data_IF_839583676025
#
_entry.id   IF_839583676025
#
_cell.length_a   1.000
_cell.length_b   1.000
_cell.length_c   1.000
_cell.angle_alpha   90.00
_cell.angle_beta   90.00
_cell.angle_gamma   90.00
#
_symmetry.space_group_name_H-M   'P 1'
#
loop_
_entity.id
_entity.type
_entity.pdbx_description
1 polymer ?
#
# COMPACT_ATOMS: atom_id res chain seq x y z
N UNK A 1 38.94 -49.48 -0.44
CA UNK A 1 38.62 -48.55 -1.44
C UNK A 1 37.63 -47.53 -1.26
N UNK A 2 38.04 -46.47 -0.26
CA UNK A 2 36.69 -45.86 -0.19
C UNK A 2 36.61 -44.80 -1.01
N UNK A 3 35.47 -44.90 -1.62
CA UNK A 3 34.82 -43.50 -2.41
C UNK A 3 34.04 -42.55 -1.28
N UNK A 4 34.51 -42.17 -1.00
CA UNK A 4 33.73 -40.89 -0.07
C UNK A 4 32.72 -39.64 -1.30
N UNK A 5 31.73 -39.63 -1.64
CA UNK A 5 30.46 -39.24 -2.08
C UNK A 5 30.34 -37.99 -1.78
N UNK A 6 30.90 -36.95 -1.88
CA UNK A 6 30.51 -35.52 -1.72
C UNK A 6 29.54 -35.43 -2.10
N UNK A 7 28.20 -35.16 -1.63
CA UNK A 7 27.09 -34.74 -1.80
C UNK A 7 27.36 -33.53 -2.19
N UNK A 8 27.44 -32.97 -3.28
CA UNK A 8 27.64 -31.34 -3.38
C UNK A 8 25.91 -31.03 -3.52
N UNK A 9 25.83 -29.88 -2.49
CA UNK A 9 24.55 -29.36 -2.92
C UNK A 9 25.44 -28.42 -4.14
N UNK A 10 24.73 -28.53 -4.74
CA UNK A 10 24.55 -27.33 -6.05
C UNK A 10 23.41 -26.25 -5.62
N UNK A 11 23.94 -25.58 -5.07
CA UNK A 11 22.58 -24.67 -5.22
C UNK A 11 22.86 -23.64 -6.27
N UNK A 12 21.90 -23.81 -7.18
CA UNK A 12 21.79 -22.78 -8.75
C UNK A 12 21.70 -21.21 -8.21
N UNK A 13 23.14 -21.32 -8.97
CA UNK A 13 23.54 -19.37 -8.13
C UNK A 13 22.61 -18.43 -8.89
N UNK A 14 21.93 -19.16 -9.88
CA UNK A 14 20.98 -18.28 -10.49
C UNK A 14 19.79 -17.64 -9.75
N UNK A 15 19.24 -18.74 -9.11
CA UNK A 15 18.23 -18.33 -8.11
C UNK A 15 19.08 -17.75 -6.70
N UNK A 16 19.74 -17.94 -6.70
CA UNK A 16 20.26 -16.81 -5.48
C UNK A 16 20.66 -15.60 -5.77
N UNK A 17 21.05 -15.50 -6.94
CA UNK A 17 21.67 -14.05 -7.86
C UNK A 17 20.33 -13.38 -7.78
N UNK A 18 19.21 -13.80 -8.31
CA UNK A 18 17.58 -13.42 -8.85
C UNK A 18 17.19 -12.68 -7.17
N UNK A 19 16.95 -13.55 -6.37
CA UNK A 19 16.47 -13.52 -5.19
C UNK A 19 17.69 -12.19 -4.00
N UNK A 20 18.92 -12.08 -4.78
CA UNK A 20 19.91 -10.31 -3.87
C UNK A 20 19.15 -9.94 -4.42
N UNK A 21 19.32 -9.86 -5.82
CA UNK A 21 18.62 -8.35 -6.79
C UNK A 21 17.61 -8.19 -6.55
N UNK A 22 16.44 -9.19 -6.07
CA UNK A 22 15.27 -8.82 -6.14
C UNK A 22 15.10 -8.15 -4.26
N UNK A 23 16.29 -8.81 -3.56
CA UNK A 23 15.97 -7.91 -1.95
C UNK A 23 17.37 -6.72 -2.10
N UNK A 24 17.75 -6.46 -3.04
CA UNK A 24 18.96 -4.98 -3.16
C UNK A 24 17.45 -3.81 -3.62
N UNK A 25 16.43 -4.52 -4.70
CA UNK A 25 15.71 -4.09 -5.67
C UNK A 25 14.50 -2.58 -4.27
N UNK A 26 14.50 -4.04 -3.76
CA UNK A 26 13.33 -3.71 -2.67
C UNK A 26 13.80 -3.16 -1.48
N UNK A 27 14.85 -2.79 -1.31
CA UNK A 27 15.41 -2.19 0.04
C UNK A 27 15.99 -0.58 -0.90
N UNK A 28 16.09 -0.50 -2.07
CA UNK A 28 16.91 0.09 -2.58
C UNK A 28 15.13 1.32 -3.07
N UNK A 29 14.60 0.66 -3.53
CA UNK A 29 13.10 1.16 -3.37
C UNK A 29 12.44 2.22 -1.80
N UNK A 30 12.65 1.17 -0.85
CA UNK A 30 12.23 1.46 0.51
C UNK A 30 13.35 3.19 0.70
N UNK A 31 14.60 2.98 0.25
CA UNK A 31 15.16 4.47 0.66
C UNK A 31 14.73 5.48 0.20
N UNK A 32 14.74 4.66 -1.06
CA UNK A 32 13.65 6.09 -2.39
C UNK A 32 12.53 6.59 -1.40
N UNK A 33 11.62 5.25 -1.15
CA UNK A 33 10.10 5.97 -0.78
C UNK A 33 10.00 7.00 0.86
N UNK A 34 11.70 6.54 1.63
CA UNK A 34 11.75 7.49 2.74
C UNK A 34 12.26 8.56 2.61
N UNK A 35 13.01 8.49 1.46
CA UNK A 35 13.67 10.05 1.31
C UNK A 35 13.12 11.11 0.17
N UNK A 36 11.69 10.70 0.10
CA UNK A 36 10.73 11.34 -0.70
C UNK A 36 9.46 11.96 -0.01
N UNK A 37 9.40 13.48 0.40
CA UNK A 37 8.13 13.84 0.72
C UNK A 37 6.59 12.80 0.63
N UNK A 38 5.89 12.21 1.62
CA UNK A 38 4.68 11.47 1.29
C UNK A 38 4.00 12.11 0.70
N UNK A 39 3.41 11.34 -0.36
CA UNK A 39 2.06 11.94 -1.39
C UNK A 39 1.45 12.88 -0.05
N UNK A 40 1.15 12.61 0.86
CA UNK A 40 0.51 13.23 1.96
C UNK A 40 0.57 14.35 2.68
N UNK A 41 2.34 14.51 3.09
CA UNK A 41 2.53 15.84 3.06
C UNK A 41 3.11 16.64 1.96
N UNK A 42 2.85 16.27 0.90
CA UNK A 42 3.42 17.11 -0.80
C UNK A 42 1.11 17.55 -0.58
N UNK A 43 0.31 16.68 -0.52
CA UNK A 43 -1.28 17.26 -0.55
C UNK A 43 -1.22 18.49 0.73
N UNK A 44 -0.38 18.30 2.04
CA UNK A 44 -0.76 19.27 3.08
C UNK A 44 -0.12 20.71 2.35
N UNK A 45 1.21 20.83 1.91
CA UNK A 45 1.92 21.76 1.30
C UNK A 45 0.72 22.46 0.29
N UNK A 46 0.40 21.38 -0.52
CA UNK A 46 -0.74 22.17 -1.43
C UNK A 46 -1.71 22.85 -0.72
N UNK A 47 -2.68 22.14 0.13
CA UNK A 47 -3.70 22.64 0.75
C UNK A 47 -2.94 24.13 1.64
N UNK A 48 -2.16 24.50 2.41
CA UNK A 48 -1.61 25.32 3.00
C UNK A 48 -1.49 26.35 2.18
N UNK A 49 -0.94 26.39 0.69
CA UNK A 49 -0.76 27.13 -0.45
C UNK A 49 -1.98 27.52 -1.29
N UNK A 50 -3.28 26.95 -0.51
CA UNK A 50 -4.46 27.25 -1.06
C UNK A 50 -5.01 26.94 -2.17
N UNK A 51 -4.80 24.92 -2.19
CA UNK A 51 -5.40 24.60 -3.49
C UNK A 51 -6.85 24.51 -2.94
N UNK A 52 -7.71 23.77 -3.76
CA UNK A 52 -8.75 23.36 -3.34
C UNK A 52 -9.11 21.94 -3.56
N UNK A 53 -10.30 21.53 -3.25
CA UNK A 53 -10.05 19.78 -3.60
C UNK A 53 -11.03 19.87 -4.89
N UNK A 54 -10.53 18.96 -5.31
CA UNK A 54 -11.72 19.07 -6.82
C UNK A 54 -11.43 17.46 -6.59
N UNK A 55 -12.71 16.45 -7.13
CA UNK A 55 -13.06 15.31 -6.92
C UNK A 55 -12.86 14.53 -7.92
N UNK A 56 -12.44 15.20 -9.21
CA UNK A 56 -12.08 14.84 -10.57
C UNK A 56 -10.75 14.17 -10.72
N UNK A 57 -9.96 14.50 -9.90
CA UNK A 57 -8.22 14.14 -9.45
C UNK A 57 -8.64 12.57 -9.07
N UNK A 58 -9.94 12.22 -8.57
CA UNK A 58 -9.59 10.82 -7.45
C UNK A 58 -10.12 9.65 -8.48
N UNK A 59 -9.50 8.46 -8.48
CA UNK A 59 -10.06 7.61 -9.06
C UNK A 59 -11.59 7.06 -8.59
N UNK A 60 -12.20 7.48 -9.68
CA UNK A 60 -14.05 7.65 -9.39
C UNK A 60 -14.43 5.81 -8.46
N UNK A 61 -14.79 5.50 -7.71
CA UNK A 61 -15.26 4.38 -6.46
C UNK A 61 -16.32 3.38 -7.91
N UNK A 62 -17.13 3.81 -8.60
CA UNK A 62 -17.19 3.10 -9.50
C UNK A 62 -16.21 1.73 -10.50
N UNK A 63 -15.15 2.25 -10.50
CA UNK A 63 -14.37 2.01 -11.14
C UNK A 63 -13.82 0.78 -10.35
N UNK A 64 -14.11 0.71 -9.32
CA UNK A 64 -13.27 -0.83 -8.06
C UNK A 64 -13.90 -1.76 -8.87
N UNK A 65 -15.12 -2.38 -9.63
CA UNK A 65 -15.91 -3.64 -9.88
C UNK A 65 -14.83 -3.85 -11.43
N UNK A 66 -14.10 -2.92 -12.12
CA UNK A 66 -12.74 -3.47 -13.09
C UNK A 66 -11.61 -3.62 -12.73
N UNK A 67 -11.64 -3.82 -12.00
CA UNK A 67 -10.13 -4.63 -11.04
C UNK A 67 -10.40 -5.69 -10.32
N UNK A 68 -9.72 -6.93 -10.91
CA UNK A 68 -10.66 -7.86 -10.71
C UNK A 68 -9.52 -9.03 -10.55
N UNK A 69 -7.81 -8.64 -11.08
CA UNK A 69 -6.79 -9.14 -10.66
C UNK A 69 -5.86 -9.09 -9.95
N UNK A 70 -5.26 -9.36 -8.90
CA UNK A 70 -4.77 -9.13 -7.80
C UNK A 70 -3.50 -7.61 -8.02
N UNK A 71 -2.98 -8.20 -9.18
CA UNK A 71 -2.05 -7.13 -9.16
C UNK A 71 -2.98 -5.68 -9.85
N UNK A 72 -4.50 -5.56 -10.48
CA UNK A 72 -4.90 -4.57 -10.15
C UNK A 72 -5.95 -4.05 -9.18
N UNK A 73 -6.17 -4.87 -8.36
CA UNK A 73 -6.53 -4.98 -6.99
C UNK A 73 -5.25 -4.31 -6.07
N UNK A 74 -4.29 -4.73 -6.01
CA UNK A 74 -3.22 -4.42 -5.16
C UNK A 74 -3.01 -2.84 -5.99
N UNK A 75 -2.53 -2.38 -6.71
CA UNK A 75 -2.47 -1.25 -7.27
C UNK A 75 -3.44 0.13 -7.16
N UNK A 76 -4.69 -0.70 -7.35
CA UNK A 76 -5.93 0.47 -6.89
C UNK A 76 -6.11 0.36 -5.43
N UNK A 77 -5.91 -0.65 -4.77
CA UNK A 77 -5.49 -0.39 -3.26
C UNK A 77 -4.73 0.75 -2.77
N UNK A 78 -3.99 1.03 -3.49
CA UNK A 78 -2.61 1.93 -2.93
C UNK A 78 -3.24 3.24 -3.68
N UNK A 79 -4.20 3.19 -4.71
CA UNK A 79 -4.80 4.76 -5.04
C UNK A 79 -5.74 5.03 -4.38
N UNK A 80 -6.60 3.70 -4.24
CA UNK A 80 -8.07 4.50 -3.13
C UNK A 80 -7.72 4.61 -1.86
N UNK A 81 -6.45 4.28 -1.39
CA UNK A 81 -5.95 4.76 0.58
C UNK A 81 -5.30 6.11 0.17
N UNK A 82 -4.97 6.43 -1.03
CA UNK A 82 -4.61 7.77 -1.37
C UNK A 82 -5.71 8.90 -1.34
N UNK A 83 -6.35 8.99 -2.35
CA UNK A 83 -7.59 9.37 -2.54
C UNK A 83 -8.53 9.21 -1.19
N UNK A 84 -8.66 8.02 -0.28
CA UNK A 84 -9.07 8.40 0.90
C UNK A 84 -8.53 9.63 1.83
N UNK A 85 -7.01 9.66 1.79
CA UNK A 85 -6.29 10.27 2.96
C UNK A 85 -6.14 12.29 2.15
N UNK A 86 -6.31 12.27 0.31
CA UNK A 86 -6.69 13.37 0.10
C UNK A 86 -8.31 13.70 0.91
N UNK A 87 -9.27 13.27 0.25
CA UNK A 87 -10.49 13.51 0.58
C UNK A 87 -10.88 13.73 2.34
N UNK A 88 -9.94 13.27 2.98
CA UNK A 88 -9.95 13.45 4.63
C UNK A 88 -9.04 14.73 5.04
N UNK A 89 -8.26 15.20 3.78
CA UNK A 89 -7.55 16.13 4.28
C UNK A 89 -8.14 17.25 3.85
N UNK A 90 -9.03 17.53 2.91
CA UNK A 90 -9.93 18.80 2.37
C UNK A 90 -11.92 18.39 3.52
N UNK A 91 -11.48 17.42 4.38
CA UNK A 91 -12.83 17.44 5.24
C UNK A 91 -13.97 17.00 4.70
N UNK A 92 -13.57 15.55 3.61
CA UNK A 92 -14.88 15.66 2.48
C UNK A 92 -15.11 13.92 2.94
N UNK A 93 -16.03 14.56 4.36
CA UNK A 93 -16.82 13.56 5.11
C UNK A 93 -17.29 11.98 4.11
N UNK A 94 -18.20 12.44 3.19
CA UNK A 94 -18.97 11.66 2.44
C UNK A 94 -18.14 10.71 1.49
N UNK A 95 -17.16 11.53 0.85
CA UNK A 95 -15.77 11.03 0.05
C UNK A 95 -15.30 10.05 0.70
N UNK A 96 -14.99 10.70 2.11
CA UNK A 96 -13.98 9.70 3.02
C UNK A 96 -14.55 8.18 3.18
N UNK A 97 -15.94 8.43 3.54
CA UNK A 97 -16.79 6.93 4.12
C UNK A 97 -16.44 6.02 2.28
N UNK A 98 -16.85 6.79 1.67
CA UNK A 98 -17.08 5.67 -0.15
C UNK A 98 -15.65 5.33 -0.50
N UNK A 99 -14.37 6.04 -0.39
CA UNK A 99 -13.19 5.69 -0.18
C UNK A 99 -12.13 4.58 0.41
N UNK A 100 -12.78 4.62 1.77
CA UNK A 100 -13.00 3.77 2.86
C UNK A 100 -13.69 2.25 2.41
N UNK A 101 -14.75 2.76 1.83
CA UNK A 101 -15.19 1.22 1.76
C UNK A 101 -14.44 0.13 0.45
N UNK A 102 -14.27 1.18 -0.06
CA UNK A 102 -14.04 0.58 -1.94
C UNK A 102 -12.18 0.18 -1.30
N UNK A 103 -11.75 0.84 -0.48
CA UNK A 103 -10.31 0.33 0.08
C UNK A 103 -10.93 -0.93 0.18
N UNK A 104 -11.09 -1.27 1.50
CA UNK A 104 -11.87 -2.28 2.02
C UNK A 104 -12.11 -3.04 0.70
N UNK A 105 -12.38 -2.84 0.44
CA UNK A 105 -13.67 -4.17 -0.71
C UNK A 105 -12.10 -4.70 -1.57
N UNK A 106 -10.99 -3.73 -1.87
CA UNK A 106 -9.94 -4.04 -2.92
C UNK A 106 -8.80 -4.96 -1.73
N UNK A 107 -8.46 -4.79 -0.57
CA UNK A 107 -8.35 -5.60 0.70
C UNK A 107 -8.88 -6.98 0.86
N UNK A 108 -9.95 -7.07 1.02
CA UNK A 108 -11.00 -8.18 0.86
C UNK A 108 -10.64 -9.30 -0.12
N UNK A 109 -10.52 -8.66 -1.51
CA UNK A 109 -10.37 -9.44 -2.37
C UNK A 109 -8.73 -10.22 -3.04
N UNK A 110 -8.01 -9.30 -2.18
CA UNK A 110 -6.89 -10.09 -1.80
C UNK A 110 -6.40 -10.57 -1.24
N UNK A 111 -7.69 -10.82 -0.25
CA UNK A 111 -6.95 -12.14 0.78
C UNK A 111 -6.16 -11.00 2.04
N UNK A 112 -5.89 -10.06 2.23
CA UNK A 112 -5.36 -9.30 3.19
C UNK A 112 -5.40 -8.66 3.93
N UNK A 113 -6.89 -8.85 4.09
CA UNK A 113 -7.61 -8.19 5.08
C UNK A 113 -7.43 -8.89 6.78
N UNK A 114 -6.70 -9.88 6.75
CA UNK A 114 -6.50 -10.28 8.25
C UNK A 114 -4.73 -10.25 8.56
N UNK A 115 -4.14 -9.32 7.50
CA UNK A 115 -2.81 -8.29 7.92
C UNK A 115 -2.94 -6.91 8.23
N UNK A 116 -4.04 -6.67 8.05
CA UNK A 116 -4.85 -5.16 8.07
C UNK A 116 -5.96 -5.68 9.25
N UNK A 117 -5.34 -5.31 10.49
CA UNK A 117 -6.07 -5.31 11.70
C UNK A 117 -7.14 -5.13 11.77
N UNK A 118 -8.46 -5.66 12.20
CA UNK A 118 -9.80 -5.20 12.56
C UNK A 118 -9.82 -3.71 13.39
N UNK A 119 -8.49 -3.82 13.99
CA UNK A 119 -8.41 -2.20 14.66
C UNK A 119 -8.30 -1.00 14.03
N UNK A 120 -7.61 -1.24 12.87
CA UNK A 120 -7.23 -0.19 12.27
C UNK A 120 -8.82 -0.02 11.46
N UNK A 121 -9.44 -0.95 11.46
CA UNK A 121 -11.13 -0.79 10.06
C UNK A 121 -11.23 -0.07 11.24
N UNK A 122 -11.64 -0.59 12.53
CA UNK A 122 -12.29 0.44 13.44
C UNK A 122 -12.00 1.76 13.63
N UNK A 123 -10.96 1.54 13.79
CA UNK A 123 -9.97 3.24 14.00
C UNK A 123 -10.66 4.39 12.70
N UNK A 124 -10.31 3.89 11.83
CA UNK A 124 -10.62 4.85 11.05
C UNK A 124 -12.04 5.19 10.44
N UNK A 125 -13.53 4.42 10.85
CA UNK A 125 -14.34 4.52 10.76
C UNK A 125 -14.59 5.14 11.93
N UNK A 126 -14.03 5.13 13.17
CA UNK A 126 -14.04 6.17 14.17
C UNK A 126 -13.67 7.48 14.28
N UNK A 127 -12.89 7.35 12.74
CA UNK A 127 -12.16 8.73 13.03
C UNK A 127 -12.47 9.64 11.82
N UNK A 128 -13.58 9.16 11.04
CA UNK A 128 -13.60 9.49 9.60
C UNK A 128 -13.58 11.10 9.69
N UNK A 129 -14.12 11.67 10.77
CA UNK A 129 -14.56 13.52 10.32
C UNK A 129 -12.67 14.33 11.36
N UNK A 130 -11.76 12.79 11.65
CA UNK A 130 -10.34 13.40 12.38
C UNK A 130 -9.11 13.30 10.93
N UNK A 131 -9.04 14.23 9.98
CA UNK A 131 -7.91 14.12 9.25
C UNK A 131 -6.52 13.80 9.51
N UNK A 132 -5.92 14.06 10.47
CA UNK A 132 -4.84 13.69 10.93
C UNK A 132 -4.69 12.38 11.71
N UNK A 133 -6.08 11.74 12.31
CA UNK A 133 -6.06 10.45 12.99
C UNK A 133 -5.86 9.63 11.84
N UNK A 134 -6.83 10.29 10.53
CA UNK A 134 -6.70 9.28 9.61
C UNK A 134 -6.29 8.90 8.80
N UNK A 135 -4.98 10.39 8.41
CA UNK A 135 -3.69 9.99 7.53
C UNK A 135 -2.67 9.56 8.51
N UNK A 136 -2.56 9.26 9.94
CA UNK A 136 -2.12 8.51 10.75
C UNK A 136 -1.76 7.16 10.68
N UNK A 137 -3.58 6.71 10.76
CA UNK A 137 -3.77 5.57 10.68
C UNK A 137 -3.65 4.79 9.42
N UNK A 138 -3.60 5.43 8.27
CA UNK A 138 -3.07 4.60 7.09
C UNK A 138 -1.91 5.11 6.79
N UNK A 139 -1.05 5.80 7.12
CA UNK A 139 0.99 5.21 7.27
C UNK A 139 0.88 4.29 8.14
N UNK A 140 0.74 4.39 9.02
CA UNK A 140 0.97 3.04 9.85
C UNK A 140 0.74 1.99 9.37
N UNK A 141 -0.35 1.96 8.82
CA UNK A 141 -1.31 0.72 8.62
C UNK A 141 -0.57 -0.14 7.08
N UNK A 142 0.18 0.82 6.05
CA UNK A 142 0.99 0.72 5.66
C UNK A 142 2.21 0.22 5.09
N UNK A 143 2.74 0.66 6.56
CA UNK A 143 4.22 0.74 6.87
C UNK A 143 4.04 -1.61 7.54
N UNK A 144 2.73 -1.52 8.17
CA UNK A 144 2.49 -2.93 9.05
C UNK A 144 1.87 -3.75 7.83
N UNK A 145 1.41 -3.50 6.84
CA UNK A 145 0.56 -4.38 5.67
C UNK A 145 2.02 -4.73 5.36
N UNK A 146 2.84 -3.88 4.45
CA UNK A 146 3.93 -4.19 4.33
C UNK A 146 5.10 -5.17 4.62
N UNK A 147 5.25 -5.28 6.01
CA UNK A 147 5.97 -5.79 6.83
C UNK A 147 5.61 -7.15 7.11
N UNK A 148 4.08 -7.30 7.37
CA UNK A 148 3.39 -8.27 7.59
C UNK A 148 3.21 -9.33 6.29
N UNK A 149 2.88 -8.41 5.08
CA UNK A 149 3.08 -9.52 3.62
C UNK A 149 4.29 -9.99 3.04
N UNK A 150 5.71 -9.21 3.84
CA UNK A 150 6.77 -9.77 3.70
C UNK A 150 7.01 -11.04 4.19
N UNK A 151 6.26 -11.03 5.79
CA UNK A 151 6.64 -12.32 6.73
C UNK A 151 5.88 -13.48 6.19
N UNK A 152 5.18 -13.30 4.71
CA UNK A 152 4.17 -14.16 4.05
C UNK A 152 4.50 -14.76 2.42
N UNK A 153 5.95 -14.01 2.54
CA UNK A 153 6.27 -14.02 1.04
C UNK A 153 5.30 -13.42 0.14
N UNK A 154 4.50 -12.54 0.26
CA UNK A 154 3.66 -11.59 -0.26
C UNK A 154 3.78 -10.20 -0.71
N UNK A 155 5.46 -10.04 -1.04
CA UNK A 155 6.33 -9.15 -0.75
C UNK A 155 6.00 -8.20 -2.47
N UNK A 156 5.45 -8.80 -3.27
CA UNK A 156 5.57 -8.26 -4.52
C UNK A 156 3.75 -7.51 -4.52
N UNK A 157 3.05 -8.05 -3.88
CA UNK A 157 1.31 -7.32 -3.82
C UNK A 157 1.82 -6.25 -2.65
N UNK A 158 2.62 -6.02 -1.36
CA UNK A 158 2.98 -4.69 -1.11
C UNK A 158 3.79 -3.37 -1.46
N UNK A 159 4.68 -4.39 -2.32
CA UNK A 159 5.26 -3.18 -3.66
C UNK A 159 4.23 -2.44 -4.38
N UNK A 160 3.33 -3.35 -5.24
CA UNK A 160 2.89 -2.76 -5.66
C UNK A 160 1.47 -1.98 -5.37
N UNK A 161 0.92 -1.90 -4.15
CA UNK A 161 0.33 -1.38 -3.45
C UNK A 161 1.11 -0.15 -2.88
N UNK A 162 2.39 -0.04 -2.26
CA UNK A 162 2.90 0.98 -2.46
C UNK A 162 3.04 2.01 -3.51
N UNK A 163 3.56 1.48 -4.85
CA UNK A 163 3.25 1.98 -6.26
C UNK A 163 2.13 2.89 -6.64
N UNK A 164 1.07 2.01 -6.05
CA UNK A 164 -0.50 2.66 -6.32
C UNK A 164 -0.74 3.91 -5.63
N UNK A 165 -0.36 4.04 -4.50
CA UNK A 165 -0.23 5.35 -3.26
C UNK A 165 0.48 6.13 -3.84
N UNK A 166 1.56 6.14 -4.78
CA UNK A 166 2.85 6.76 -4.95
C UNK A 166 1.94 7.77 -6.30
N UNK A 167 1.68 7.39 -7.05
CA UNK A 167 1.58 7.26 -8.31
C UNK A 167 0.20 8.28 -8.31
N UNK A 168 -0.51 7.87 -7.82
CA UNK A 168 -2.00 9.01 -7.27
C UNK A 168 -1.35 9.83 -6.51
#
# INVERSE_FOLDING_TARGET
>A
SESSRKDRIEVDASEISSQELAKEGIQTARQIFYSLPSPLETAMILKRSGAQYNEELLNPVDNASKYTTNKSMALNLGIYSTDLSYASLFDQTQASIKYMAVSKRMAEGLGILNAIDNTIVQRLEENVNNREAIMDIISESLLNTSSILEEDDRVAIGSVILVGGWIE
#
